data_IF_271567476461
#
_entry.id   IF_271567476461
#
_cell.length_a   1.000
_cell.length_b   1.000
_cell.length_c   1.000
_cell.angle_alpha   90.00
_cell.angle_beta   90.00
_cell.angle_gamma   90.00
#
_symmetry.space_group_name_H-M   'P 1'
#
loop_
_entity.id
_entity.type
_entity.pdbx_description
1 polymer ?
#
# COMPACT_ATOMS: atom_id res chain seq x y z
N UNK A 1 51.13 26.15 -9.80
CA UNK A 1 51.41 24.93 -9.78
C UNK A 1 49.04 25.06 -9.13
N UNK A 2 48.77 25.04 -9.14
CA UNK A 2 47.21 24.84 -9.04
C UNK A 2 46.46 23.91 -9.43
N UNK A 3 46.08 23.08 -8.67
CA UNK A 3 44.61 22.93 -8.44
C UNK A 3 44.21 21.56 -7.61
N UNK A 4 43.31 21.54 -6.70
CA UNK A 4 42.77 21.06 -5.49
C UNK A 4 42.01 20.09 -6.29
N UNK A 5 41.90 19.10 -6.43
CA UNK A 5 40.38 18.03 -6.99
C UNK A 5 39.56 17.83 -5.70
N UNK A 6 38.60 19.00 -5.69
CA UNK A 6 36.89 18.62 -4.99
C UNK A 6 36.28 17.76 -5.96
N UNK A 7 36.31 16.87 -5.01
CA UNK A 7 35.10 15.32 -4.92
C UNK A 7 33.98 15.50 -5.11
N UNK A 8 33.31 16.01 -6.37
CA UNK A 8 31.72 16.45 -6.27
C UNK A 8 30.94 15.03 -5.35
N UNK A 9 30.22 15.54 -5.36
CA UNK A 9 29.04 15.12 -4.57
C UNK A 9 27.73 14.93 -5.92
N UNK A 10 27.54 13.96 -6.29
CA UNK A 10 26.63 13.56 -7.17
C UNK A 10 25.20 13.29 -6.66
N UNK A 11 24.44 14.72 -6.61
CA UNK A 11 23.03 14.40 -6.53
C UNK A 11 22.27 13.30 -7.28
N UNK A 12 22.37 12.27 -6.82
CA UNK A 12 21.51 11.40 -6.97
C UNK A 12 19.76 11.74 -7.30
N UNK A 13 19.17 11.47 -8.31
CA UNK A 13 17.62 11.76 -8.70
C UNK A 13 16.27 11.10 -8.24
N UNK A 14 15.64 11.92 -8.05
CA UNK A 14 14.05 11.05 -7.09
C UNK A 14 13.88 9.65 -8.09
N UNK A 15 14.64 9.01 -9.03
CA UNK A 15 13.87 8.03 -9.79
C UNK A 15 14.31 6.60 -8.75
N UNK A 16 15.10 7.12 -7.80
CA UNK A 16 15.44 5.86 -6.77
C UNK A 16 14.51 5.61 -5.37
N UNK A 17 13.44 6.41 -5.21
CA UNK A 17 12.79 6.71 -4.07
C UNK A 17 11.30 6.08 -4.59
N UNK A 18 10.91 6.82 -5.86
CA UNK A 18 10.22 6.40 -6.42
C UNK A 18 9.63 4.51 -6.90
N UNK A 19 11.03 4.29 -6.94
CA UNK A 19 11.12 2.64 -7.66
C UNK A 19 10.90 1.94 -6.24
N UNK A 20 11.39 2.23 -4.97
CA UNK A 20 11.80 1.76 -3.14
C UNK A 20 10.21 1.78 -2.79
N UNK A 21 9.37 3.15 -3.38
CA UNK A 21 7.96 3.28 -2.26
C UNK A 21 6.96 2.00 -3.40
N UNK A 22 7.36 2.24 -4.60
CA UNK A 22 6.23 1.14 -5.61
C UNK A 22 6.38 -0.36 -5.23
N UNK A 23 7.76 -0.98 -4.67
CA UNK A 23 8.09 -1.91 -4.39
C UNK A 23 7.42 -2.66 -2.71
N UNK A 24 7.83 -0.95 -2.14
CA UNK A 24 6.91 -1.56 -0.32
C UNK A 24 5.54 -1.45 -0.68
N UNK A 25 4.94 -0.47 -1.15
CA UNK A 25 3.33 -0.74 -1.56
C UNK A 25 2.92 -2.04 -2.74
N UNK A 26 3.69 -2.82 -2.94
CA UNK A 26 2.86 -4.44 -3.85
C UNK A 26 3.69 -5.23 -2.76
N UNK A 27 4.40 -5.03 -2.06
CA UNK A 27 4.94 -5.92 -0.94
C UNK A 27 3.87 -6.31 -0.34
N UNK A 28 3.86 -8.18 -0.38
CA UNK A 28 2.78 -8.20 0.67
C UNK A 28 3.21 -9.06 1.81
N UNK A 29 3.07 -8.60 3.23
CA UNK A 29 4.03 -9.06 4.37
C UNK A 29 3.82 -11.19 4.33
N UNK A 30 4.35 -11.65 4.91
CA UNK A 30 3.98 -13.48 4.58
C UNK A 30 2.98 -13.20 5.69
N UNK A 31 3.16 -12.67 6.64
CA UNK A 31 1.74 -12.57 7.87
C UNK A 31 0.37 -12.34 7.42
N UNK A 32 0.11 -11.61 6.41
CA UNK A 32 -0.66 -11.08 5.82
C UNK A 32 -1.42 -11.73 4.67
N UNK A 33 -2.43 -12.35 5.01
CA UNK A 33 -3.70 -13.26 4.34
C UNK A 33 -4.79 -12.96 4.33
N UNK A 34 -5.50 -13.14 3.07
CA UNK A 34 -6.73 -12.48 2.82
C UNK A 34 -7.99 -12.82 3.94
N UNK A 35 -7.95 -13.76 5.13
CA UNK A 35 -8.90 -13.81 6.30
C UNK A 35 -8.51 -12.92 7.12
N UNK A 36 -7.36 -11.77 6.89
CA UNK A 36 -7.23 -11.32 8.08
C UNK A 36 -7.73 -10.25 8.31
N UNK A 37 -8.79 -9.82 9.82
CA UNK A 37 -9.58 -8.74 9.91
C UNK A 37 -9.20 -7.64 10.00
N UNK A 38 -9.60 -6.46 9.75
CA UNK A 38 -8.83 -5.22 9.41
C UNK A 38 -9.29 -4.38 10.65
N UNK A 39 -10.45 -4.78 11.37
CA UNK A 39 -10.51 -3.92 12.85
C UNK A 39 -11.37 -5.75 13.52
N UNK A 40 -11.67 -5.21 14.64
CA UNK A 40 -12.50 -6.31 15.50
C UNK A 40 -13.94 -5.92 15.38
N UNK A 41 -14.89 -4.69 15.27
CA UNK A 41 -15.89 -4.49 15.39
C UNK A 41 -16.37 -4.79 13.73
N UNK A 42 -17.19 -5.31 13.65
CA UNK A 42 -17.98 -5.84 12.03
C UNK A 42 -18.73 -4.50 11.90
N UNK A 43 -19.17 -4.22 10.80
CA UNK A 43 -19.91 -2.62 10.37
C UNK A 43 -21.13 -3.33 10.64
N UNK A 44 -21.98 -2.48 11.89
CA UNK A 44 -23.38 -2.58 12.39
C UNK A 44 -24.43 -1.84 11.49
N UNK A 45 -24.07 -0.41 11.05
CA UNK A 45 -24.81 0.30 10.67
C UNK A 45 -24.66 1.58 10.95
N UNK A 46 -24.30 1.31 12.52
CA UNK A 46 -24.47 2.27 13.49
C UNK A 46 -22.45 2.97 13.78
N UNK A 47 -21.96 2.22 13.45
CA UNK A 47 -20.64 2.45 14.13
C UNK A 47 -19.62 2.26 12.90
N UNK A 48 -20.32 2.71 11.49
CA UNK A 48 -19.69 3.60 9.95
C UNK A 48 -18.01 4.35 10.75
N UNK A 49 -18.68 5.21 11.12
CA UNK A 49 -17.26 6.48 11.53
C UNK A 49 -16.13 5.64 12.11
N UNK A 50 -16.54 4.52 13.19
CA UNK A 50 -15.64 4.47 13.92
C UNK A 50 -15.08 3.00 13.14
N UNK A 51 -15.48 2.04 12.86
CA UNK A 51 -15.01 0.97 11.44
C UNK A 51 -14.39 1.84 10.37
N UNK A 52 -14.31 3.28 9.89
CA UNK A 52 -13.71 3.48 8.87
C UNK A 52 -12.68 4.07 9.59
N UNK A 53 -12.67 4.87 10.46
CA UNK A 53 -11.12 5.22 11.54
C UNK A 53 -9.93 4.21 11.71
N UNK A 54 -10.80 2.67 12.03
CA UNK A 54 -10.41 1.40 12.29
C UNK A 54 -9.75 0.84 11.07
N UNK A 55 -10.06 1.07 9.71
CA UNK A 55 -10.07 0.76 8.47
C UNK A 55 -8.81 1.31 7.87
N UNK A 56 -8.95 2.64 8.02
CA UNK A 56 -7.99 3.94 7.51
C UNK A 56 -6.75 3.54 7.99
N UNK A 57 -6.48 3.37 9.69
CA UNK A 57 -5.68 3.34 10.46
C UNK A 57 -4.52 1.78 9.93
N UNK A 58 -5.69 0.50 9.68
CA UNK A 58 -5.11 -0.70 9.75
C UNK A 58 -4.25 -0.44 8.33
N UNK A 59 -5.06 -0.03 7.50
CA UNK A 59 -4.28 0.40 5.69
C UNK A 59 -3.54 0.75 6.03
N UNK A 60 -3.13 2.10 6.63
CA UNK A 60 -2.24 2.82 6.95
C UNK A 60 -0.45 2.49 7.33
N UNK A 61 -0.83 1.30 8.25
CA UNK A 61 0.19 0.76 9.10
C UNK A 61 0.84 -0.30 8.08
N UNK A 62 -0.12 -0.66 6.66
CA UNK A 62 0.16 -1.28 5.86
C UNK A 62 0.91 -1.07 4.87
N UNK A 63 1.08 0.62 4.50
CA UNK A 63 1.19 1.30 3.52
C UNK A 63 0.16 0.24 2.05
N UNK A 64 -0.94 0.32 2.61
CA UNK A 64 -1.76 -0.03 1.66
C UNK A 64 -3.45 1.24 0.97
N UNK A 65 -3.44 2.08 1.82
CA UNK A 65 -4.12 3.26 1.86
C UNK A 65 -4.06 4.13 0.74
N UNK A 66 -2.78 3.46 -0.31
CA UNK A 66 -2.91 4.40 -1.65
C UNK A 66 -3.86 3.47 -2.45
N UNK A 67 -4.62 1.91 -2.40
CA UNK A 67 -4.88 1.58 -3.11
C UNK A 67 -6.61 1.90 -2.75
N UNK A 68 -6.86 2.31 -1.56
CA UNK A 68 -8.29 2.86 -1.34
C UNK A 68 -8.36 4.41 -1.80
N UNK A 69 -7.29 5.04 -1.73
CA UNK A 69 -7.77 6.29 -2.09
C UNK A 69 -6.99 6.52 -3.67
N UNK A 70 -6.87 5.95 -4.56
CA UNK A 70 -6.72 6.12 -5.77
C UNK A 70 -5.19 7.00 -6.00
N UNK A 71 -4.26 6.87 -5.25
CA UNK A 71 -2.71 8.02 -4.88
C UNK A 71 -2.10 6.64 -5.70
N UNK A 72 -2.15 5.21 -5.69
CA UNK A 72 -1.54 4.56 -6.46
C UNK A 72 -1.62 4.48 -7.95
N UNK A 73 -1.02 4.30 -8.77
CA UNK A 73 -2.01 4.65 -9.87
C UNK A 73 -1.63 2.51 -10.67
N UNK A 74 -2.82 2.49 -11.62
CA UNK A 74 -3.17 1.73 -11.86
C UNK A 74 -2.39 1.25 -13.09
N UNK A 75 -1.18 0.09 -12.59
CA UNK A 75 0.06 -0.29 -13.77
C UNK A 75 -0.45 -0.41 -15.05
N UNK A 76 0.47 -0.31 -16.20
CA UNK A 76 0.17 -0.98 -17.48
C UNK A 76 -0.66 -2.59 -17.79
N UNK A 77 -1.33 -2.98 -18.19
CA UNK A 77 -1.82 -4.20 -18.38
C UNK A 77 -0.89 -5.00 -19.07
N UNK A 78 -0.04 -6.13 -18.80
CA UNK A 78 1.38 -6.74 -18.59
C UNK A 78 2.88 -5.98 -18.83
N UNK A 79 2.56 -4.93 -17.62
CA UNK A 79 3.73 -4.58 -17.00
C UNK A 79 4.09 -5.68 -15.61
N UNK A 80 5.43 -5.81 -15.84
CA UNK A 80 6.02 -6.68 -14.50
C UNK A 80 5.32 -6.91 -13.21
N UNK A 81 4.80 -5.40 -12.97
CA UNK A 81 4.31 -4.81 -11.86
C UNK A 81 2.52 -5.46 -11.86
N UNK A 82 1.79 -5.49 -13.09
CA UNK A 82 0.55 -5.86 -13.17
C UNK A 82 -0.23 -6.81 -12.36
N UNK A 83 0.69 -8.12 -12.12
CA UNK A 83 0.20 -9.40 -11.40
C UNK A 83 0.72 -8.92 -10.09
N UNK A 84 1.50 -8.32 -9.22
CA UNK A 84 1.72 -7.77 -7.87
C UNK A 84 1.01 -7.04 -7.78
N UNK A 85 0.49 -5.82 -8.03
CA UNK A 85 -0.61 -4.93 -8.15
C UNK A 85 -2.01 -5.63 -7.70
N UNK A 86 -2.49 -6.21 -8.96
CA UNK A 86 -3.73 -6.84 -8.84
C UNK A 86 -4.09 -7.65 -7.54
N UNK A 87 -2.39 -8.64 -6.76
CA UNK A 87 -2.61 -9.53 -5.50
C UNK A 87 -3.18 -8.52 -4.79
N UNK A 88 -2.18 -7.35 -4.34
CA UNK A 88 -2.37 -6.29 -3.75
C UNK A 88 -3.92 -5.74 -3.54
N UNK A 89 -4.62 -5.12 -4.59
CA UNK A 89 -5.76 -4.83 -4.93
C UNK A 89 -6.97 -6.19 -4.62
N UNK A 90 -6.87 -7.27 -5.12
CA UNK A 90 -7.65 -8.15 -4.38
C UNK A 90 -7.43 -8.92 -2.94
N UNK A 91 -6.31 -8.54 -2.25
CA UNK A 91 -6.26 -8.52 -0.77
C UNK A 91 -6.87 -7.35 -0.16
N UNK A 92 -6.74 -6.37 -0.62
CA UNK A 92 -7.62 -4.99 0.23
C UNK A 92 -9.11 -5.54 -0.08
N UNK A 93 -9.20 -5.55 -0.94
CA UNK A 93 -10.67 -5.89 -1.42
C UNK A 93 -11.20 -7.12 -0.14
N UNK A 94 -10.64 -8.44 -0.56
CA UNK A 94 -11.08 -9.15 0.53
C UNK A 94 -10.92 -9.01 2.35
N UNK A 95 -10.03 -8.43 2.62
CA UNK A 95 -10.04 -7.40 3.86
C UNK A 95 -11.63 -6.41 4.32
N UNK A 96 -11.68 -5.58 3.02
CA UNK A 96 -13.26 -5.03 3.18
C UNK A 96 -14.34 -5.76 3.41
N UNK A 97 -14.00 -6.21 1.98
CA UNK A 97 -15.24 -7.63 1.97
C UNK A 97 -15.72 -8.50 3.29
N UNK A 98 -14.72 -8.77 3.85
CA UNK A 98 -14.93 -10.03 5.27
C UNK A 98 -15.48 -9.24 6.33
N UNK A 99 -15.42 -7.71 6.44
CA UNK A 99 -16.35 -7.03 7.51
C UNK A 99 -17.49 -6.94 7.28
N UNK A 100 -17.80 -7.15 6.31
CA UNK A 100 -19.32 -6.90 5.70
C UNK A 100 -19.88 -8.42 5.43
N UNK A 101 -19.32 -9.20 5.48
CA UNK A 101 -19.94 -10.91 5.47
C UNK A 101 -19.86 -11.71 7.19
N UNK A 102 -19.26 -10.86 8.10
CA UNK A 102 -19.51 -11.36 9.00
C UNK A 102 -20.39 -11.32 9.88
N UNK A 103 -22.17 -10.54 9.33
CA UNK A 103 -23.47 -10.40 9.77
C UNK A 103 -24.28 -11.24 8.73
#
# INVERSE_FOLDING_TARGET
MAEAIGSATATQRPTDTVNQYEKDVLFIHPSEHSNLALTSSPLDGTNFLTWQRAVYVSLGTKMKLDFIDGTFPHPYLGSANFEQWRRVDLMVTSWLGILCLRT
#
